data_IF_480148566385
#
_entry.id   IF_480148566385
#
_cell.length_a   1.000
_cell.length_b   1.000
_cell.length_c   1.000
_cell.angle_alpha   90.00
_cell.angle_beta   90.00
_cell.angle_gamma   90.00
#
_symmetry.space_group_name_H-M   'P 1'
#
loop_
_entity.id
_entity.type
_entity.pdbx_description
1 polymer ?
#
# COMPACT_ATOMS: atom_id res chain seq x y z
N UNK A 1 27.18 22.91 3.07
CA UNK A 1 26.67 21.98 1.89
C UNK A 1 25.60 21.48 1.94
N UNK A 2 24.18 22.03 0.27
CA UNK A 2 23.13 21.66 0.49
C UNK A 2 23.23 20.26 -0.33
N UNK A 3 22.41 18.92 0.40
CA UNK A 3 22.20 17.92 -0.53
C UNK A 3 21.17 18.02 -1.75
N UNK A 4 21.11 18.06 -2.63
CA UNK A 4 19.90 18.15 -3.66
C UNK A 4 19.31 16.83 -3.12
N UNK A 5 18.03 17.67 -3.63
CA UNK A 5 16.83 16.99 -3.29
C UNK A 5 16.18 16.34 -4.91
N UNK A 6 16.50 14.67 -5.06
CA UNK A 6 16.08 13.86 -6.04
C UNK A 6 14.90 12.97 -5.71
N UNK A 7 13.89 13.13 -6.76
CA UNK A 7 12.67 12.47 -6.09
C UNK A 7 13.09 10.98 -6.70
N UNK A 8 12.51 9.97 -5.32
CA UNK A 8 12.79 8.82 -6.10
C UNK A 8 11.20 7.68 -6.95
N UNK A 9 12.03 6.63 -6.73
CA UNK A 9 11.05 5.57 -7.88
C UNK A 9 10.43 5.27 -6.63
N UNK A 10 9.01 4.69 -7.07
CA UNK A 10 8.21 3.39 -6.64
C UNK A 10 8.98 2.54 -7.00
N UNK A 11 9.68 1.51 -6.67
CA UNK A 11 10.25 0.25 -6.71
C UNK A 11 9.16 -0.94 -7.08
N UNK A 12 8.27 -0.38 -5.59
CA UNK A 12 7.50 -1.88 -5.81
C UNK A 12 6.27 -1.58 -4.85
N UNK A 13 4.92 -1.83 -5.01
CA UNK A 13 3.98 -1.71 -4.03
C UNK A 13 3.22 -3.14 -4.25
N UNK A 14 3.37 -3.97 -2.87
CA UNK A 14 2.20 -4.68 -2.92
C UNK A 14 1.06 -4.79 -1.71
N UNK A 15 -0.31 -5.22 -2.14
CA UNK A 15 -1.01 -5.34 -0.92
C UNK A 15 -0.86 -6.78 -0.40
N UNK A 16 -1.03 -7.50 0.29
CA UNK A 16 -0.87 -8.23 1.19
C UNK A 16 -1.47 -8.66 2.32
N UNK A 17 -1.70 -9.36 3.42
CA UNK A 17 -2.47 -9.82 4.41
C UNK A 17 -1.26 -9.50 5.55
N UNK A 18 -0.16 -10.18 5.80
CA UNK A 18 1.00 -9.79 6.44
C UNK A 18 2.20 -9.98 5.75
N UNK A 19 2.92 -9.41 6.87
CA UNK A 19 4.68 -8.94 6.56
C UNK A 19 6.02 -9.61 7.74
N UNK A 20 6.06 -10.31 7.21
CA UNK A 20 7.34 -11.16 8.31
C UNK A 20 8.51 -10.65 7.74
N UNK A 21 9.50 -10.18 9.45
CA UNK A 21 10.89 -9.95 8.75
C UNK A 21 11.53 -11.82 9.54
N UNK A 22 12.47 -12.20 8.19
CA UNK A 22 13.17 -13.25 8.96
C UNK A 22 14.25 -13.48 9.91
N UNK A 23 15.38 -14.00 10.07
CA UNK A 23 16.23 -14.22 11.04
C UNK A 23 17.17 -13.00 10.38
N UNK A 24 17.43 -13.39 8.71
CA UNK A 24 18.70 -12.42 7.97
C UNK A 24 18.00 -11.03 7.58
N UNK A 25 17.17 -10.71 8.15
CA UNK A 25 16.82 -9.02 7.89
C UNK A 25 15.88 -8.91 6.65
N UNK A 26 15.64 -10.08 5.33
CA UNK A 26 14.88 -10.29 4.32
C UNK A 26 13.50 -10.70 4.91
N UNK A 27 12.48 -9.72 4.22
CA UNK A 27 10.99 -9.54 4.27
C UNK A 27 10.28 -10.55 3.54
N UNK A 28 9.33 -10.98 4.17
CA UNK A 28 8.18 -12.34 3.48
C UNK A 28 7.13 -11.99 3.47
N UNK A 29 6.23 -11.54 2.43
CA UNK A 29 5.15 -11.23 2.24
C UNK A 29 3.87 -12.38 1.97
N UNK A 30 3.11 -12.44 2.94
CA UNK A 30 2.10 -13.22 3.03
C UNK A 30 0.66 -12.92 2.72
N UNK A 31 0.12 -13.67 1.61
CA UNK A 31 -1.11 -13.35 1.06
C UNK A 31 -1.10 -12.58 0.16
N UNK A 32 -0.36 -11.72 -0.58
CA UNK A 32 -0.78 -11.46 -1.84
C UNK A 32 -1.93 -11.05 -2.27
N UNK A 33 -2.60 -10.33 -2.59
CA UNK A 33 -3.99 -9.90 -2.70
C UNK A 33 -4.23 -8.94 -4.36
N UNK A 34 -5.10 -9.43 -4.55
CA UNK A 34 -4.92 -8.54 -6.08
C UNK A 34 -6.86 -8.38 -6.58
N UNK A 35 -7.29 -9.24 -5.47
CA UNK A 35 -9.02 -9.49 -5.65
C UNK A 35 -9.10 -9.68 -4.41
N UNK A 36 -10.82 -9.26 -4.03
CA UNK A 36 -11.32 -9.48 -2.65
C UNK A 36 -12.45 -10.37 -2.98
N UNK A 37 -12.37 -12.12 -2.87
CA UNK A 37 -13.55 -12.67 -3.07
C UNK A 37 -14.60 -12.96 -1.61
N UNK A 38 -15.94 -12.85 -1.96
CA UNK A 38 -16.77 -12.89 -0.95
C UNK A 38 -18.17 -13.40 -1.69
N UNK A 39 -18.76 -14.13 -0.23
CA UNK A 39 -20.03 -14.63 -1.18
C UNK A 39 -21.31 -13.46 -0.28
N UNK A 40 -20.62 -12.54 0.25
CA UNK A 40 -21.45 -11.43 1.30
C UNK A 40 -21.05 -10.15 1.48
N UNK A 41 -21.80 -9.35 1.71
CA UNK A 41 -20.67 -8.06 2.39
C UNK A 41 -21.55 -8.06 4.01
N UNK A 42 -20.79 -7.38 4.90
CA UNK A 42 -19.26 -6.69 4.94
C UNK A 42 -18.37 -7.91 4.59
N UNK A 43 -17.51 -7.42 4.17
CA UNK A 43 -16.30 -8.44 4.16
C UNK A 43 -15.11 -7.92 5.14
N UNK A 44 -14.91 -8.38 6.01
CA UNK A 44 -13.61 -7.64 6.97
C UNK A 44 -12.44 -8.45 7.22
N UNK A 45 -11.38 -7.50 7.02
CA UNK A 45 -9.73 -7.84 7.38
C UNK A 45 -9.25 -7.72 8.47
N UNK A 46 -8.60 -8.35 9.04
CA UNK A 46 -8.11 -8.33 10.69
C UNK A 46 -7.41 -7.78 10.53
N UNK A 47 -6.25 -7.70 9.05
CA UNK A 47 -4.98 -7.32 8.87
C UNK A 47 -4.96 -7.19 7.58
N UNK A 48 -4.33 -6.02 6.95
CA UNK A 48 -4.15 -5.49 5.65
C UNK A 48 -2.78 -4.91 5.95
N UNK A 49 -1.80 -4.94 4.95
CA UNK A 49 -0.54 -4.10 4.66
C UNK A 49 -0.77 -3.49 3.63
N UNK A 50 0.24 -2.40 2.88
CA UNK A 50 0.95 -1.81 1.76
C UNK A 50 2.32 -2.38 2.43
N UNK A 51 2.92 -3.05 1.58
CA UNK A 51 4.41 -2.07 1.49
C UNK A 51 5.00 -2.07 0.50
N UNK A 52 5.43 -1.05 -0.08
CA UNK A 52 6.12 -0.37 -0.52
C UNK A 52 7.76 -0.08 -0.74
N UNK A 53 8.47 -0.02 -1.44
CA UNK A 53 9.63 0.18 -1.78
C UNK A 53 10.26 1.50 -2.50
N UNK A 54 10.77 2.24 -1.94
CA UNK A 54 11.67 3.45 -2.94
C UNK A 54 13.03 3.48 -3.25
N UNK A 55 13.18 4.50 -4.18
CA UNK A 55 14.73 3.96 -4.65
C UNK A 55 15.65 5.30 -5.52
N UNK A 56 16.24 5.17 -5.75
CA UNK A 56 17.45 6.41 -6.73
C UNK A 56 16.83 8.02 -6.25
N UNK A 57 16.77 8.50 -5.03
CA UNK A 57 16.48 9.28 -4.79
C UNK A 57 17.12 9.87 -4.00
N UNK A 58 17.06 10.93 -3.00
CA UNK A 58 17.82 12.07 -2.35
C UNK A 58 16.90 13.12 -1.11
N UNK A 59 17.14 12.65 -0.34
CA UNK A 59 15.99 14.02 0.46
C UNK A 59 15.40 13.19 1.56
N UNK A 60 14.51 13.73 2.21
CA UNK A 60 13.01 13.62 2.99
C UNK A 60 11.67 13.78 2.42
N UNK A 61 11.27 12.51 2.25
CA UNK A 61 9.88 12.52 1.96
C UNK A 61 8.49 12.26 2.73
N UNK A 62 7.74 12.69 2.08
CA UNK A 62 6.46 12.07 2.65
C UNK A 62 5.30 11.01 1.86
N UNK A 63 5.31 9.94 2.30
CA UNK A 63 4.35 8.60 1.69
C UNK A 63 2.79 8.77 2.48
N UNK A 64 1.92 8.51 1.65
CA UNK A 64 0.41 8.26 2.13
C UNK A 64 -0.34 7.36 1.17
N UNK A 65 -0.75 6.20 1.86
CA UNK A 65 -1.04 5.03 1.04
C UNK A 65 -2.72 4.99 1.40
N UNK A 66 -3.69 5.23 0.36
CA UNK A 66 -4.95 4.69 0.51
C UNK A 66 -5.67 3.43 0.21
N UNK A 67 -6.54 3.07 0.57
CA UNK A 67 -7.85 2.25 0.13
C UNK A 67 -8.85 2.89 -0.29
N UNK A 68 -9.55 3.42 -1.58
CA UNK A 68 -10.51 3.99 -2.07
C UNK A 68 -11.42 3.00 -2.62
N UNK A 69 -12.68 3.49 -2.22
CA UNK A 69 -14.08 2.79 -2.69
C UNK A 69 -14.44 2.85 -4.03
N UNK A 70 -15.50 2.90 -4.86
CA UNK A 70 -15.83 2.69 -6.23
C UNK A 70 -16.09 3.35 -6.81
N UNK A 71 -16.54 4.57 -6.17
CA UNK A 71 -16.67 6.04 -6.92
C UNK A 71 -15.62 6.85 -6.55
N UNK A 72 -14.93 6.73 -5.72
CA UNK A 72 -13.15 7.39 -5.21
C UNK A 72 -13.78 8.51 -4.52
N UNK A 73 -14.81 8.49 -3.97
CA UNK A 73 -14.96 9.08 -2.64
C UNK A 73 -14.90 9.03 -1.18
N UNK A 74 -14.99 8.20 -1.19
CA UNK A 74 -15.06 7.05 0.13
C UNK A 74 -13.65 6.50 0.12
N UNK A 75 -12.63 7.12 0.70
CA UNK A 75 -11.65 6.20 1.93
C UNK A 75 -11.64 5.85 2.71
N UNK A 76 -11.43 4.05 2.01
CA UNK A 76 -11.25 3.14 3.17
C UNK A 76 -10.56 2.64 4.65
N UNK A 77 -9.45 3.18 3.69
CA UNK A 77 -8.33 2.95 4.63
C UNK A 77 -6.89 4.10 4.06
N UNK A 78 -6.52 4.49 5.37
CA UNK A 78 -5.41 5.76 4.48
C UNK A 78 -4.41 5.82 5.73
N UNK A 79 -2.93 5.83 5.69
CA UNK A 79 -1.74 5.65 6.56
C UNK A 79 -1.11 6.97 6.14
N UNK A 80 0.02 6.94 6.72
CA UNK A 80 1.12 7.85 6.43
C UNK A 80 2.38 7.84 7.27
N UNK A 81 3.54 8.35 6.50
CA UNK A 81 5.05 7.93 6.67
C UNK A 81 5.66 9.21 6.53
N UNK A 82 6.76 9.42 7.11
CA UNK A 82 7.54 10.26 6.43
C UNK A 82 9.16 9.35 6.63
N UNK A 83 9.75 9.83 5.54
CA UNK A 83 10.99 8.41 5.25
C UNK A 83 11.83 9.25 4.68
N UNK A 84 13.58 9.13 4.66
CA UNK A 84 14.47 9.08 4.35
C UNK A 84 15.38 8.50 3.11
N UNK A 85 15.95 8.87 2.05
CA UNK A 85 16.68 8.42 1.17
C UNK A 85 17.82 9.15 1.08
N UNK A 86 19.03 8.93 2.14
CA UNK A 86 20.64 9.86 2.06
C UNK A 86 21.46 9.58 0.97
N UNK A 87 21.26 8.53 -0.29
CA UNK A 87 21.65 8.18 -0.71
C UNK A 87 21.11 7.21 -2.12
N UNK A 88 21.80 7.53 -3.34
CA UNK A 88 20.92 6.93 -4.34
C UNK A 88 20.82 5.54 -4.78
N UNK A 89 22.05 4.71 -4.47
CA UNK A 89 22.06 3.37 -3.82
C UNK A 89 21.17 3.07 -2.76
N UNK A 90 20.52 3.90 -2.22
CA UNK A 90 19.42 3.01 -0.94
C UNK A 90 18.60 3.03 -1.45
N UNK A 91 17.46 2.61 0.06
CA UNK A 91 16.13 1.50 -0.52
C UNK A 91 15.83 2.61 1.11
N UNK A 92 13.85 2.57 0.69
CA UNK A 92 13.33 2.69 1.61
C UNK A 92 11.98 1.97 1.77
N UNK A 93 11.81 1.10 2.74
CA UNK A 93 10.88 -0.25 2.66
C UNK A 93 10.27 0.56 3.48
N UNK A 94 8.75 0.69 3.21
CA UNK A 94 7.85 0.92 4.24
C UNK A 94 6.39 0.22 4.34
N UNK A 95 6.11 -0.17 5.35
CA UNK A 95 4.95 -0.87 5.69
C UNK A 95 3.78 -0.50 6.52
N UNK A 96 2.74 -0.34 5.53
CA UNK A 96 1.13 0.49 6.43
C UNK A 96 0.64 -0.87 6.91
N UNK A 97 0.51 -1.21 8.28
CA UNK A 97 -0.58 -2.26 8.82
C UNK A 97 -1.65 -1.51 9.08
N UNK A 98 -2.79 -1.88 8.61
CA UNK A 98 -4.06 -1.55 8.64
C UNK A 98 -4.72 -2.75 9.54
N UNK A 99 -5.70 -2.45 10.79
CA UNK A 99 -6.73 -3.24 11.81
C UNK A 99 -7.91 -3.18 11.33
N UNK A 100 -8.84 -4.48 10.91
CA UNK A 100 -10.07 -4.48 10.91
C UNK A 100 -10.66 -3.52 9.75
N UNK A 101 -10.23 -3.54 8.35
CA UNK A 101 -10.18 -3.12 7.16
C UNK A 101 -11.78 -3.57 6.93
N UNK A 102 -12.57 -2.82 6.74
CA UNK A 102 -14.02 -3.49 6.27
C UNK A 102 -14.59 -3.07 4.90
N UNK A 103 -15.00 -3.90 3.84
CA UNK A 103 -15.66 -3.53 2.51
C UNK A 103 -16.23 -3.73 2.49
N UNK A 104 -17.51 -2.90 2.15
CA UNK A 104 -19.24 -2.29 2.44
C UNK A 104 -19.74 -3.11 1.22
N UNK A 105 -19.01 -2.25 -0.18
CA UNK A 105 -19.47 -2.42 -1.36
C UNK A 105 -18.89 -3.47 -2.44
N UNK A 106 -19.37 -4.12 -3.22
CA UNK A 106 -19.15 -4.80 -4.14
C UNK A 106 -18.18 -3.13 -5.28
N UNK A 107 -17.55 -3.97 -6.37
CA UNK A 107 -17.03 -2.98 -7.27
C UNK A 107 -15.71 -2.73 -7.09
N UNK A 108 -15.11 -2.15 -8.19
CA UNK A 108 -14.04 -1.52 -8.41
C UNK A 108 -13.65 -0.49 -7.48
N UNK A 109 -12.06 -1.11 -6.32
CA UNK A 109 -11.61 -0.40 -5.37
C UNK A 109 -10.45 -0.05 -5.82
N UNK A 110 -9.32 0.61 -5.43
CA UNK A 110 -8.30 1.01 -6.00
C UNK A 110 -7.41 1.31 -4.42
N UNK A 111 -6.12 0.96 -4.56
CA UNK A 111 -4.92 1.36 -3.76
C UNK A 111 -4.02 2.26 -4.69
N UNK A 112 -4.02 3.32 -3.84
CA UNK A 112 -3.43 4.68 -4.10
C UNK A 112 -2.38 5.17 -3.22
N UNK A 113 -0.96 5.43 -4.01
CA UNK A 113 0.37 5.61 -3.37
C UNK A 113 0.66 6.84 -3.92
N UNK A 114 0.72 8.04 -2.87
CA UNK A 114 1.16 9.17 -2.83
C UNK A 114 2.31 9.61 -2.48
N UNK A 115 3.66 10.26 -3.52
CA UNK A 115 4.63 11.08 -3.03
C UNK A 115 4.40 12.28 -2.52
N UNK A 116 4.40 13.01 -1.33
CA UNK A 116 3.71 14.44 -0.80
C UNK A 116 2.29 14.32 -1.84
N UNK A 117 1.52 15.25 -2.75
CA UNK A 117 0.59 15.57 -3.33
C UNK A 117 0.41 15.15 -4.48
N UNK A 118 1.41 14.04 -4.62
CA UNK A 118 1.32 13.51 -6.20
C UNK A 118 1.43 12.19 -6.19
N UNK A 119 0.25 11.42 -7.41
CA UNK A 119 0.04 10.06 -7.39
C UNK A 119 0.96 9.38 -7.68
N UNK A 120 1.64 8.27 -7.38
CA UNK A 120 2.84 7.72 -8.13
C UNK A 120 2.01 6.24 -8.63
N UNK A 121 1.11 5.83 -7.66
CA UNK A 121 1.03 4.39 -8.25
C UNK A 121 -0.81 4.50 -7.77
N UNK A 122 -1.28 3.83 -8.90
CA UNK A 122 -2.79 3.61 -8.42
C UNK A 122 -3.35 2.21 -9.43
N UNK A 123 -3.99 1.13 -8.57
CA UNK A 123 -4.22 -0.41 -9.30
C UNK A 123 -5.23 -0.41 -8.82
N UNK A 124 -6.26 -1.31 -10.02
CA UNK A 124 -7.38 -1.70 -9.07
C UNK A 124 -7.50 -2.93 -8.22
N UNK A 125 -8.58 -2.82 -7.02
CA UNK A 125 -8.63 -3.89 -6.08
C UNK A 125 -10.15 -4.25 -6.34
N UNK A 126 -10.69 -5.16 -7.29
CA UNK A 126 -12.07 -5.70 -7.40
C UNK A 126 -12.81 -6.17 -6.23
N UNK A 127 -13.52 -6.03 -5.31
CA UNK A 127 -14.45 -6.96 -4.70
C UNK A 127 -15.87 -7.03 -5.22
N UNK A 128 -15.42 -8.47 -5.10
CA UNK A 128 -16.37 -9.86 -6.30
C UNK A 128 -17.31 -10.36 -5.59
N UNK A 129 -18.32 -10.60 -6.05
CA UNK A 129 -19.41 -11.74 -4.87
C UNK A 129 -18.76 -12.94 -6.00
N UNK A 130 -18.83 -13.99 -4.56
CA UNK A 130 -18.81 -15.28 -5.14
C UNK A 130 -19.65 -15.98 -4.56
N UNK A 131 -20.01 -17.58 -5.70
CA UNK A 131 -21.30 -17.78 -4.91
C UNK A 131 -20.44 -18.89 -4.22
N UNK A 132 -21.23 -19.08 -2.93
CA UNK A 132 -20.45 -20.38 -1.94
C UNK A 132 -21.42 -22.08 -2.41
N UNK A 133 -20.40 -22.71 -2.72
CA UNK A 133 -20.63 -24.32 -3.26
C UNK A 133 -21.55 -24.69 -1.93
#
# INVERSE_FOLDING_TARGET
>A
MQTEIILPDLQSCVLCEDVRCEFNGMQTLVGVLNIIPTPKLPVNYMRLCIWTRWCSGTGRFHQRSKIVGPDDTQTIAQAEVDFDLKQMEGHATNVHYFGGVQFQQFGLHHVEIYLGDELKLRFPLPVVEVKTA
#
